data_IF_060209018786
#
_entry.id   IF_060209018786
#
_cell.length_a   1.000
_cell.length_b   1.000
_cell.length_c   1.000
_cell.angle_alpha   90.00
_cell.angle_beta   90.00
_cell.angle_gamma   90.00
#
_symmetry.space_group_name_H-M   'P 1'
#
loop_
_entity.id
_entity.type
_entity.pdbx_description
1 polymer ?
#
# COMPACT_ATOMS: atom_id res chain seq x y z
N UNK A 1 -18.89 6.50 11.95
CA UNK A 1 -17.70 6.42 11.47
C UNK A 1 -17.01 5.18 11.77
N UNK A 2 -15.37 5.03 11.22
CA UNK A 2 -15.18 3.59 11.68
C UNK A 2 -13.68 3.44 12.16
N UNK A 3 -12.65 2.63 12.85
CA UNK A 3 -12.03 2.36 13.15
C UNK A 3 -10.80 1.65 11.94
N UNK A 4 -9.60 1.70 11.87
CA UNK A 4 -8.78 1.14 11.04
C UNK A 4 -7.48 1.07 11.81
N UNK A 5 -7.21 -0.56 12.40
CA UNK A 5 -6.14 -0.55 12.71
C UNK A 5 -4.52 -0.53 12.15
N UNK A 6 -3.66 -0.05 12.89
CA UNK A 6 -2.14 0.15 12.34
C UNK A 6 -1.16 -1.17 12.95
N UNK A 7 -1.00 -1.54 12.29
CA UNK A 7 -0.39 -3.03 12.61
C UNK A 7 1.15 -3.39 12.58
N UNK A 8 2.13 -3.47 13.48
CA UNK A 8 3.60 -3.50 12.92
C UNK A 8 4.07 -4.77 11.99
N UNK A 9 5.64 -4.95 12.18
CA UNK A 9 6.27 -6.47 11.34
C UNK A 9 5.49 -7.11 12.03
N UNK A 10 5.38 -7.09 13.38
CA UNK A 10 4.83 -8.45 14.49
C UNK A 10 3.36 -8.70 13.99
N UNK A 11 2.70 -7.76 13.96
CA UNK A 11 1.39 -7.90 13.60
C UNK A 11 0.78 -7.39 15.07
N UNK A 12 1.52 -6.78 16.13
CA UNK A 12 0.89 -6.23 16.72
C UNK A 12 -0.01 -4.80 16.74
N UNK A 13 -1.43 -4.65 17.56
CA UNK A 13 -1.42 -3.14 17.17
C UNK A 13 -0.89 -1.71 17.95
N UNK A 14 -0.07 -0.90 16.82
CA UNK A 14 0.29 0.23 17.24
C UNK A 14 -0.47 1.44 17.72
N UNK A 15 -1.34 1.41 16.47
CA UNK A 15 -2.52 2.90 16.61
C UNK A 15 -3.66 2.54 15.76
N UNK A 16 -5.03 3.56 16.09
CA UNK A 16 -5.97 3.47 15.65
C UNK A 16 -6.27 4.34 15.07
N UNK A 17 -6.76 4.35 12.83
CA UNK A 17 -6.91 5.40 12.54
C UNK A 17 -8.95 5.46 12.66
N UNK A 18 -9.23 6.58 12.72
CA UNK A 18 -10.75 6.67 12.61
C UNK A 18 -10.67 7.56 11.78
N UNK A 19 -12.00 6.93 10.68
CA UNK A 19 -12.52 7.16 9.54
C UNK A 19 -13.76 8.19 9.78
N UNK A 20 -13.87 9.53 9.61
CA UNK A 20 -14.86 10.34 10.10
C UNK A 20 -15.72 10.03 8.78
N UNK A 21 -17.47 10.33 9.41
CA UNK A 21 -18.51 10.21 8.46
C UNK A 21 -18.70 11.70 8.23
N UNK A 22 -18.32 12.30 8.52
CA UNK A 22 -18.64 14.38 8.14
C UNK A 22 -17.21 14.92 7.03
N UNK A 23 -16.51 13.40 7.24
CA UNK A 23 -15.07 14.05 6.29
C UNK A 23 -14.28 15.24 6.16
N UNK A 24 -14.68 15.69 7.39
CA UNK A 24 -13.54 16.87 7.44
C UNK A 24 -13.18 16.64 9.23
N UNK A 25 -12.24 16.78 9.64
CA UNK A 25 -10.98 16.06 9.06
C UNK A 25 -11.54 14.76 8.61
N UNK A 26 -11.16 14.27 6.98
CA UNK A 26 -11.12 12.84 6.31
C UNK A 26 -10.89 11.97 7.48
N UNK A 27 -9.90 11.95 8.17
CA UNK A 27 -9.20 11.02 8.94
C UNK A 27 -8.59 11.10 9.99
N UNK A 28 -9.02 10.50 11.53
CA UNK A 28 -7.71 11.22 13.04
C UNK A 28 -7.90 10.17 13.34
N UNK A 29 -6.44 10.07 14.01
CA UNK A 29 -5.78 8.96 14.87
C UNK A 29 -6.39 9.03 16.16
N UNK A 30 -7.01 8.18 16.82
CA UNK A 30 -7.30 7.71 18.26
C UNK A 30 -6.05 7.33 19.07
N UNK A 31 -6.01 7.96 20.45
CA UNK A 31 -4.88 8.09 21.24
C UNK A 31 -3.16 8.58 20.72
N UNK A 32 -3.18 9.01 19.46
CA UNK A 32 -1.74 9.39 19.00
C UNK A 32 -1.56 10.75 19.55
N UNK A 33 -1.03 11.08 20.62
CA UNK A 33 -0.73 12.41 20.81
C UNK A 33 1.34 12.39 20.75
N UNK A 34 1.31 13.63 20.37
CA UNK A 34 2.89 14.04 20.65
C UNK A 34 3.63 13.11 21.72
N UNK A 35 4.52 12.20 21.23
CA UNK A 35 5.42 12.11 22.01
C UNK A 35 6.88 12.78 21.57
N UNK A 36 7.18 14.10 21.19
CA UNK A 36 7.93 15.02 20.70
C UNK A 36 8.98 14.30 19.86
N UNK A 37 9.53 13.03 19.23
CA UNK A 37 9.75 12.55 18.55
C UNK A 37 9.55 12.42 16.81
N UNK A 38 10.05 12.74 15.92
CA UNK A 38 9.73 12.48 14.60
C UNK A 38 9.63 11.30 13.89
N UNK A 39 9.40 10.26 14.76
CA UNK A 39 9.90 8.85 14.43
C UNK A 39 8.47 8.42 14.68
N UNK A 40 7.36 8.77 14.98
CA UNK A 40 6.32 8.06 15.34
C UNK A 40 5.07 7.78 14.71
N UNK A 41 4.86 8.52 13.57
CA UNK A 41 4.17 8.06 12.48
C UNK A 41 3.67 6.84 12.21
N UNK A 42 2.94 5.86 12.23
CA UNK A 42 2.35 4.43 12.46
C UNK A 42 2.40 3.93 11.26
N UNK A 43 3.25 2.77 11.08
CA UNK A 43 3.01 2.06 9.33
C UNK A 43 2.26 0.92 9.47
N UNK A 44 1.53 0.93 8.60
CA UNK A 44 0.74 -0.46 8.75
C UNK A 44 1.25 -2.03 7.90
N UNK A 45 1.46 -2.87 8.63
CA UNK A 45 1.94 -3.68 7.74
C UNK A 45 1.29 -4.74 7.77
N UNK A 46 0.97 -5.60 6.46
CA UNK A 46 0.43 -6.80 6.59
C UNK A 46 1.35 -7.86 5.86
N UNK A 47 1.00 -9.15 6.12
CA UNK A 47 1.75 -10.48 5.68
C UNK A 47 3.48 -10.03 5.94
N UNK A 48 3.86 -10.06 7.24
CA UNK A 48 5.12 -9.72 6.79
C UNK A 48 5.57 -10.98 7.00
N UNK A 49 5.17 -12.65 6.99
CA UNK A 49 5.93 -12.87 6.89
C UNK A 49 6.51 -13.30 5.09
N UNK A 50 5.44 -12.49 4.17
CA UNK A 50 5.74 -13.64 3.01
C UNK A 50 6.98 -12.26 2.86
N UNK A 51 7.14 -10.75 3.36
CA UNK A 51 8.23 -10.80 2.84
C UNK A 51 9.39 -10.80 3.52
N UNK A 52 9.37 -11.82 4.27
CA UNK A 52 10.69 -12.53 4.66
C UNK A 52 10.91 -13.88 3.99
N UNK A 53 9.93 -14.44 3.03
CA UNK A 53 10.02 -15.02 1.72
C UNK A 53 10.39 -15.18 0.35
N UNK A 54 9.51 -13.56 -0.07
CA UNK A 54 10.27 -12.93 -1.15
C UNK A 54 11.23 -12.08 -0.98
N UNK A 55 11.79 -11.32 0.11
CA UNK A 55 12.49 -10.28 0.04
C UNK A 55 11.84 -9.55 -0.61
N UNK A 56 10.61 -9.14 -0.64
CA UNK A 56 10.11 -7.93 -1.35
C UNK A 56 8.82 -7.77 -0.15
N UNK A 57 8.87 -6.33 -0.83
CA UNK A 57 7.30 -5.43 -0.35
C UNK A 57 6.13 -4.68 -1.00
N UNK A 58 5.50 -4.37 -1.42
CA UNK A 58 4.35 -3.40 -1.65
C UNK A 58 4.80 -2.63 -0.65
N UNK A 59 4.62 -1.16 -1.37
CA UNK A 59 4.32 0.04 -0.45
C UNK A 59 3.30 0.79 -0.90
N UNK A 60 2.89 1.57 0.04
CA UNK A 60 1.43 2.30 -0.30
C UNK A 60 1.06 2.95 0.67
N UNK A 61 -0.37 4.29 0.43
CA UNK A 61 -0.92 4.48 1.43
C UNK A 61 -2.43 4.12 1.92
N UNK A 62 -2.73 4.76 3.18
CA UNK A 62 -3.85 4.18 3.26
C UNK A 62 -3.67 2.31 4.27
N UNK A 63 -3.68 2.39 5.26
CA UNK A 63 -4.05 1.01 6.06
C UNK A 63 -5.00 -0.09 5.31
N UNK A 64 -6.57 0.60 4.98
CA UNK A 64 -7.02 -0.04 4.60
C UNK A 64 -6.92 -0.49 3.03
N UNK A 65 -6.30 0.14 2.39
CA UNK A 65 -6.04 -0.27 1.04
C UNK A 65 -4.79 -1.58 1.17
N UNK A 66 -3.89 -1.54 1.76
CA UNK A 66 -2.81 -2.71 1.90
C UNK A 66 -3.86 -3.86 2.32
N UNK A 67 -4.65 -3.84 3.66
CA UNK A 67 -5.60 -4.71 4.00
C UNK A 67 -6.46 -5.31 3.10
N UNK A 68 -7.25 -4.62 2.17
CA UNK A 68 -7.86 -4.56 0.45
C UNK A 68 -6.84 -5.60 0.08
N UNK A 69 -6.04 -4.73 -0.52
CA UNK A 69 -5.28 -5.24 -1.87
C UNK A 69 -4.03 -7.03 -1.32
N UNK A 70 -4.30 -7.19 -0.21
CA UNK A 70 -3.34 -8.20 0.32
C UNK A 70 -4.70 -9.50 0.17
N UNK A 71 -5.40 -9.17 0.33
CA UNK A 71 -6.84 -10.12 -0.20
C UNK A 71 -6.28 -11.26 -1.57
N UNK A 72 -6.35 -10.29 -2.54
CA UNK A 72 -5.95 -10.39 -3.96
C UNK A 72 -5.15 -11.21 -4.04
N UNK A 73 -3.60 -10.88 -3.84
CA UNK A 73 -2.12 -11.27 -4.27
C UNK A 73 -1.32 -11.60 -2.57
N UNK A 74 -0.72 -12.74 -2.62
CA UNK A 74 0.00 -13.18 -1.38
C UNK A 74 1.46 -12.48 -1.54
N UNK A 75 1.33 -11.01 -1.08
CA UNK A 75 2.17 -10.14 -0.88
C UNK A 75 2.45 -9.44 0.25
N UNK A 76 3.76 -8.95 0.96
CA UNK A 76 4.07 -8.38 2.05
C UNK A 76 3.15 -6.70 1.80
N UNK A 77 2.47 -5.70 2.13
CA UNK A 77 2.22 -4.85 2.12
C UNK A 77 3.00 -3.55 3.29
N UNK A 78 3.22 -2.66 3.20
CA UNK A 78 4.08 -1.62 4.09
C UNK A 78 3.10 -0.29 3.90
N UNK A 79 2.47 0.06 4.19
CA UNK A 79 1.26 1.76 4.15
C UNK A 79 1.68 2.46 5.62
N UNK A 80 1.92 3.70 4.97
CA UNK A 80 1.77 5.09 5.35
C UNK A 80 0.57 5.34 5.63
N UNK A 81 0.45 6.36 6.56
CA UNK A 81 -0.92 7.02 6.39
C UNK A 81 -1.51 8.04 5.14
N UNK A 82 -0.28 8.60 5.05
CA UNK A 82 -0.57 9.13 3.58
C UNK A 82 1.44 9.74 2.92
N UNK A 83 1.45 9.72 1.97
CA UNK A 83 2.80 9.75 1.45
C UNK A 83 4.00 11.16 1.76
N UNK A 84 3.13 11.78 2.64
CA UNK A 84 3.70 12.96 3.21
C UNK A 84 4.61 12.37 4.44
N UNK A 85 4.11 11.10 5.03
CA UNK A 85 4.43 10.97 5.94
C UNK A 85 5.65 9.47 5.55
N UNK A 86 6.38 9.53 4.23
CA UNK A 86 7.25 8.40 3.97
C UNK A 86 8.18 8.38 4.64
N UNK A 87 8.77 8.95 5.51
CA UNK A 87 10.07 8.85 6.23
C UNK A 87 9.73 7.94 7.54
N UNK A 88 8.67 7.07 7.55
CA UNK A 88 8.22 6.97 8.50
C UNK A 88 8.23 5.01 8.30
N UNK A 89 8.50 4.95 7.21
CA UNK A 89 8.48 3.97 6.08
C UNK A 89 9.73 3.18 6.29
N UNK A 90 10.98 4.16 6.58
CA UNK A 90 12.19 4.07 6.16
C UNK A 90 12.73 2.84 7.38
N UNK A 91 12.80 3.34 8.53
CA UNK A 91 13.15 2.33 9.79
C UNK A 91 12.39 0.59 9.40
N UNK A 92 10.63 0.65 9.22
CA UNK A 92 10.15 -0.67 8.91
C UNK A 92 10.69 -1.29 7.50
N UNK A 93 11.10 -0.75 6.39
CA UNK A 93 11.57 -1.37 4.91
C UNK A 93 13.20 -1.80 5.69
N UNK A 94 13.91 -1.32 6.19
CA UNK A 94 14.96 -1.87 6.74
C UNK A 94 14.86 -2.63 7.90
N UNK A 95 13.89 -2.76 8.51
CA UNK A 95 13.92 -3.98 9.57
C UNK A 95 13.52 -5.06 9.15
N UNK A 96 12.74 -5.17 8.05
CA UNK A 96 11.96 -6.34 6.94
C UNK A 96 13.32 -7.13 6.17
N UNK A 97 14.30 -6.01 6.40
CA UNK A 97 15.68 -6.74 5.47
C UNK A 97 15.21 -7.18 3.95
N UNK A 98 14.59 -5.99 3.51
CA UNK A 98 14.04 -6.55 1.99
C UNK A 98 15.47 -6.54 0.39
N UNK A 99 15.30 -6.99 -0.64
CA UNK A 99 15.85 -7.17 -1.63
C UNK A 99 15.40 -6.50 -2.66
N UNK A 100 13.99 -5.79 -2.61
CA UNK A 100 13.21 -5.27 -3.39
C UNK A 100 11.50 -4.44 -3.31
N UNK A 101 11.04 -3.41 -3.32
CA UNK A 101 10.26 -2.67 -3.05
C UNK A 101 8.97 -2.57 -4.26
N UNK A 102 8.00 -2.90 -4.25
CA UNK A 102 6.85 -2.11 -6.13
C UNK A 102 6.29 -1.17 -4.41
N UNK A 103 6.39 0.51 -5.50
CA UNK A 103 5.88 1.29 -5.27
C UNK A 103 4.05 1.61 -5.61
N UNK A 104 3.44 1.15 -4.78
CA UNK A 104 2.02 1.66 -5.42
C UNK A 104 1.06 2.83 -4.82
N UNK A 105 1.98 4.00 -4.65
CA UNK A 105 1.40 5.50 -4.23
C UNK A 105 0.22 5.70 -4.90
N UNK A 106 -0.59 6.42 -4.70
CA UNK A 106 -2.20 6.60 -5.58
C UNK A 106 -1.51 7.42 -6.81
N UNK A 107 -2.26 7.66 -7.73
CA UNK A 107 -1.70 8.42 -8.80
C UNK A 107 -2.23 9.58 -8.53
N UNK A 108 -1.91 10.31 -7.61
CA UNK A 108 -2.27 11.79 -7.01
C UNK A 108 -0.78 12.43 -7.29
N UNK A 109 0.01 11.47 -7.55
CA UNK A 109 1.64 12.22 -7.51
C UNK A 109 1.68 12.28 -9.59
N UNK A 110 1.23 12.18 -10.10
CA UNK A 110 0.63 12.17 -11.94
C UNK A 110 0.02 13.67 -11.96
N UNK A 111 -0.91 14.13 -11.20
CA UNK A 111 -1.23 15.59 -11.53
C UNK A 111 -1.07 16.69 -10.02
N UNK A 112 -0.28 15.86 -9.04
CA UNK A 112 -0.20 16.85 -8.01
C UNK A 112 1.63 16.98 -7.40
N UNK A 113 2.38 17.95 -8.01
CA UNK A 113 3.47 18.30 -7.86
C UNK A 113 4.57 18.08 -6.29
N UNK A 114 3.42 18.27 -5.36
CA UNK A 114 3.56 18.08 -4.19
C UNK A 114 3.31 16.66 -3.50
N UNK A 115 2.53 15.99 -3.83
CA UNK A 115 2.45 14.61 -3.68
C UNK A 115 4.06 14.19 -4.49
N UNK A 116 4.48 14.28 -5.98
CA UNK A 116 4.81 14.10 -6.40
C UNK A 116 6.82 13.81 -6.00
N UNK A 117 6.66 15.04 -5.29
CA UNK A 117 7.91 15.44 -4.69
C UNK A 117 8.09 14.88 -3.58
N UNK A 118 6.66 14.36 -2.73
CA UNK A 118 7.18 12.83 -1.74
C UNK A 118 7.49 12.05 -1.94
N UNK A 119 7.08 10.86 -3.18
CA UNK A 119 7.56 10.11 -4.16
C UNK A 119 8.67 10.41 -4.60
N UNK A 120 9.21 11.38 -5.38
CA UNK A 120 10.91 10.99 -5.12
C UNK A 120 11.53 11.29 -4.03
N UNK A 121 11.69 11.87 -3.16
CA UNK A 121 12.31 12.12 -1.75
C UNK A 121 12.63 10.50 -1.34
N UNK A 122 11.13 10.05 -1.51
CA UNK A 122 10.99 8.59 -0.68
C UNK A 122 12.29 7.80 -2.25
N UNK A 123 11.71 7.69 -3.16
CA UNK A 123 12.83 6.78 -3.75
C UNK A 123 14.41 7.20 -3.97
N UNK A 124 14.90 8.66 -3.62
CA UNK A 124 16.37 9.27 -3.36
C UNK A 124 16.32 8.55 -2.07
N UNK A 125 15.60 8.64 -1.06
CA UNK A 125 16.24 7.60 0.45
C UNK A 125 16.87 6.32 0.04
N UNK A 126 15.98 5.63 -0.65
CA UNK A 126 16.36 4.83 -0.86
C UNK A 126 17.20 3.74 -1.93
N UNK A 127 17.36 5.06 -3.02
CA UNK A 127 18.64 4.43 -4.04
C UNK A 127 19.65 4.33 -3.56
N UNK A 128 20.11 3.16 -4.22
CA UNK A 128 21.71 2.21 -4.11
C UNK A 128 21.11 1.19 -2.39
N UNK A 129 19.96 0.97 -2.05
CA UNK A 129 20.26 0.32 -1.02
C UNK A 129 18.85 -0.99 -1.03
N UNK A 130 17.88 -0.58 -1.94
CA UNK A 130 16.89 -1.46 -2.30
C UNK A 130 16.54 -1.26 -3.86
N UNK A 131 16.00 -2.30 -4.39
CA UNK A 131 15.62 -2.12 -5.69
C UNK A 131 14.43 -2.00 -5.59
N UNK A 132 14.29 -1.02 -6.59
CA UNK A 132 12.67 0.35 -6.59
C UNK A 132 11.95 -0.30 -7.88
N UNK A 133 10.80 -1.12 -8.14
CA UNK A 133 9.68 -0.93 -8.95
C UNK A 133 8.65 0.08 -8.53
N UNK A 134 7.71 0.39 -10.07
CA UNK A 134 6.49 0.75 -9.55
C UNK A 134 5.16 0.44 -10.27
N UNK A 135 4.49 0.02 -9.69
CA UNK A 135 3.15 -0.89 -10.28
C UNK A 135 2.46 0.78 -10.77
N UNK A 136 2.08 0.41 -12.25
CA UNK A 136 1.55 1.44 -12.85
C UNK A 136 -0.01 0.91 -13.22
N UNK A 137 -1.12 1.47 -13.11
CA UNK A 137 -2.59 0.90 -14.02
C UNK A 137 -3.10 1.87 -14.60
N UNK A 138 -4.26 1.69 -15.72
CA UNK A 138 -4.97 2.68 -16.01
C UNK A 138 -5.63 3.39 -15.53
N UNK A 139 -5.94 5.01 -16.08
CA UNK A 139 -6.88 5.99 -15.87
C UNK A 139 -7.67 5.62 -14.81
N UNK A 140 -8.64 4.37 -15.85
CA UNK A 140 -10.12 3.85 -15.34
C UNK A 140 -10.06 2.79 -14.30
N UNK A 141 -9.00 2.37 -13.98
CA UNK A 141 -8.94 1.44 -12.85
C UNK A 141 -8.88 2.57 -11.29
N UNK A 142 -9.31 3.69 -11.52
CA UNK A 142 -9.26 4.28 -10.53
C UNK A 142 -7.75 4.82 -9.46
N UNK A 143 -7.79 5.92 -8.67
CA UNK A 143 -6.89 6.40 -7.72
C UNK A 143 -5.73 5.65 -7.02
N UNK A 144 -6.13 4.45 -6.26
CA UNK A 144 -5.41 3.90 -5.38
C UNK A 144 -5.04 2.48 -6.41
N UNK A 145 -4.32 2.06 -5.50
CA UNK A 145 -4.31 0.44 -5.69
C UNK A 145 -5.11 -0.51 -5.27
N UNK A 146 -5.71 -0.33 -4.29
CA UNK A 146 -7.07 -0.79 -4.11
C UNK A 146 -8.23 -0.66 -5.30
N UNK A 147 -8.33 0.46 -5.62
CA UNK A 147 -9.48 0.61 -6.40
C UNK A 147 -9.17 -0.39 -7.84
N UNK A 148 -7.63 -0.16 -8.44
CA UNK A 148 -7.14 -0.92 -9.49
C UNK A 148 -7.24 -2.55 -9.30
N UNK A 149 -7.02 -3.29 -7.99
CA UNK A 149 -7.19 -4.33 -7.67
C UNK A 149 -8.70 -4.58 -7.62
N UNK A 150 -10.02 -3.68 -7.35
CA UNK A 150 -11.01 -4.47 -7.34
C UNK A 150 -11.62 -4.59 -8.97
N UNK A 151 -10.92 -3.34 -9.22
CA UNK A 151 -11.41 -3.52 -10.77
C UNK A 151 -10.83 -4.40 -11.67
N UNK A 152 -9.86 -4.80 -11.64
CA UNK A 152 -8.84 -6.12 -11.73
C UNK A 152 -9.98 -7.84 -11.50
N UNK A 153 -10.35 -7.39 -10.35
CA UNK A 153 -10.87 -9.09 -9.87
C UNK A 153 -12.69 -8.97 -10.04
N UNK A 154 -13.05 -7.40 -10.61
CA UNK A 154 -14.61 -7.10 -11.02
C UNK A 154 -14.36 -8.06 -12.24
N UNK A 155 -13.34 -8.02 -12.79
CA UNK A 155 -12.83 -9.07 -14.41
C UNK A 155 -13.37 -10.46 -14.28
N UNK A 156 -13.69 -10.85 -12.83
CA UNK A 156 -13.60 -12.14 -12.24
C UNK A 156 -14.76 -12.40 -11.55
N UNK A 157 -15.91 -13.26 -12.83
CA UNK A 157 -16.85 -13.61 -11.57
C UNK A 157 -16.70 -14.74 -10.57
N UNK A 158 -17.09 -14.97 -9.97
CA UNK A 158 -17.08 -15.97 -8.84
C UNK A 158 -18.43 -15.95 -8.46
N UNK A 159 -18.95 -17.06 -8.62
CA UNK A 159 -20.14 -17.47 -8.00
C UNK A 159 -19.86 -18.49 -7.08
N UNK A 160 -20.22 -18.52 -5.83
CA UNK A 160 -19.80 -19.56 -4.64
C UNK A 160 -21.45 -19.80 -3.85
N UNK A 161 -21.65 -21.47 -4.08
CA UNK A 161 -22.52 -21.79 -2.92
C UNK A 161 -21.64 -22.76 -2.24
N UNK A 162 -22.18 -23.15 -0.98
CA UNK A 162 -21.50 -24.37 0.02
C UNK A 162 -20.58 -25.43 -0.45
N UNK A 163 -21.22 -25.65 -1.57
CA UNK A 163 -20.96 -26.80 -2.31
C UNK A 163 -19.93 -26.84 -3.06
N UNK A 164 -19.61 -25.83 -3.71
CA UNK A 164 -19.11 -24.99 -5.36
C UNK A 164 -18.32 -23.77 -5.32
N UNK A 165 -16.84 -23.62 -5.79
CA UNK A 165 -16.54 -22.36 -6.35
C UNK A 165 -16.47 -22.18 -7.94
N UNK A 166 -17.52 -21.47 -9.06
CA UNK A 166 -16.82 -21.24 -10.06
C UNK A 166 -16.43 -19.93 -10.04
N UNK A 167 -14.77 -19.89 -10.75
CA UNK A 167 -14.33 -18.84 -10.85
C UNK A 167 -14.60 -18.82 -12.71
N UNK A 168 -14.64 -17.87 -13.52
CA UNK A 168 -14.88 -17.01 -14.84
C UNK A 168 -14.01 -15.79 -15.07
N UNK A 169 -13.07 -15.93 -16.01
CA UNK A 169 -12.41 -14.64 -16.33
C UNK A 169 -13.57 -14.64 -17.31
N UNK A 170 -13.84 -13.09 -17.48
CA UNK A 170 -14.27 -11.77 -18.03
C UNK A 170 -13.32 -11.27 -18.70
N UNK A 171 -12.95 -11.77 -20.37
CA UNK A 171 -12.41 -11.00 -20.88
C UNK A 171 -12.22 -9.47 -21.33
N UNK A 172 -12.10 -8.63 -20.28
CA UNK A 172 -11.33 -7.50 -20.81
C UNK A 172 -10.12 -6.95 -19.90
N UNK A 173 -8.83 -6.73 -20.56
CA UNK A 173 -7.79 -6.11 -19.98
C UNK A 173 -6.48 -6.94 -19.39
N UNK A 174 -5.46 -7.32 -20.05
CA UNK A 174 -4.23 -7.54 -19.43
C UNK A 174 -3.69 -6.30 -18.77
N UNK A 175 -3.40 -7.12 -17.66
CA UNK A 175 -2.70 -5.77 -16.70
C UNK A 175 -1.35 -6.06 -16.49
N UNK A 176 -0.73 -5.76 -17.84
CA UNK A 176 0.78 -5.68 -16.85
C UNK A 176 1.36 -5.07 -16.52
N UNK A 177 2.36 -6.20 -14.91
CA UNK A 177 3.06 -4.99 -14.21
C UNK A 177 4.73 -5.21 -14.55
N UNK A 178 4.93 -3.78 -15.31
CA UNK A 178 5.86 -3.78 -16.13
C UNK A 178 6.96 -3.23 -14.80
N UNK A 179 8.34 -4.43 -14.53
CA UNK A 179 9.27 -3.82 -14.30
C UNK A 179 9.83 -2.79 -14.99
N UNK A 180 9.96 -1.76 -14.52
CA UNK A 180 10.50 0.01 -14.58
C UNK A 180 12.39 -0.26 -14.83
N UNK A 181 12.21 -0.73 -15.81
CA UNK A 181 13.78 -0.86 -16.21
C UNK A 181 14.03 0.68 -16.20
N UNK A 182 14.84 1.10 -15.66
CA UNK A 182 15.93 2.12 -15.65
C UNK A 182 16.55 2.23 -16.69
N UNK A 183 16.62 3.15 -17.47
CA UNK A 183 17.42 4.04 -19.03
C UNK A 183 18.92 3.66 -18.72
N UNK A 184 19.13 3.04 -19.57
CA UNK A 184 21.00 2.68 -19.70
C UNK A 184 21.79 4.29 -19.41
#
# INVERSE_FOLDING_TARGET
GYLIPFRDEKGLIQALQIRTDRGDPKYLFFGFRDSGIDNSTPVHVVNPDVARRTKSAWVTEGPLKADVASLFFDACFVASPGVSSWRSLMPVLKNLNLDGIVQAFDRDQDENSAVKKCVEKFQEALLGKIRIDRAVWPVEYGNGVDDAIVKICKTLEVEANPDSLIIREIKETEVVLKKAGLLS
#
